data_IF_792742929677
#
_entry.id   IF_792742929677
#
_cell.length_a   1.000
_cell.length_b   1.000
_cell.length_c   1.000
_cell.angle_alpha   90.00
_cell.angle_beta   90.00
_cell.angle_gamma   90.00
#
_symmetry.space_group_name_H-M   'P 1'
#
loop_
_entity.id
_entity.type
_entity.pdbx_description
1 polymer ?
#
# COMPACT_ATOMS: atom_id res chain seq x y z
N UNK A 1 -16.28 8.82 4.72
CA UNK A 1 -14.99 8.05 5.43
C UNK A 1 -15.13 6.40 5.38
N UNK A 2 -14.86 6.13 4.80
CA UNK A 2 -14.40 4.36 4.88
C UNK A 2 -13.42 4.15 5.00
N UNK A 3 -13.08 2.62 5.38
CA UNK A 3 -11.40 2.12 5.22
C UNK A 3 -11.50 1.25 4.38
N UNK A 4 -10.61 1.14 3.45
CA UNK A 4 -10.07 -0.13 2.56
C UNK A 4 -8.77 -0.75 3.13
N UNK A 5 -8.53 -1.98 3.33
CA UNK A 5 -7.76 -2.23 3.63
C UNK A 5 -6.97 -3.01 2.21
N UNK A 6 -5.47 -2.85 2.17
CA UNK A 6 -4.94 -3.60 1.22
C UNK A 6 -4.29 -4.52 2.02
N UNK A 7 -4.11 -5.66 1.35
CA UNK A 7 -3.74 -7.43 2.19
C UNK A 7 -2.24 -7.30 0.90
N UNK A 8 -1.08 -7.37 1.44
CA UNK A 8 -0.08 -8.01 0.66
C UNK A 8 0.18 -8.98 1.73
N UNK A 9 0.02 -10.16 0.28
CA UNK A 9 0.49 -11.34 0.31
C UNK A 9 1.26 -12.18 -0.22
N UNK A 10 2.15 -13.64 0.11
CA UNK A 10 3.03 -14.15 -0.73
C UNK A 10 2.48 -14.61 -2.53
N UNK A 11 1.07 -14.67 -2.43
CA UNK A 11 0.49 -14.98 -3.28
C UNK A 11 0.03 -13.62 -4.21
N UNK A 12 -0.98 -12.94 -3.68
CA UNK A 12 -1.36 -11.68 -4.73
C UNK A 12 -1.35 -10.70 -3.78
N UNK A 13 -1.93 -9.08 -4.05
CA UNK A 13 -2.44 -8.49 -3.68
C UNK A 13 -4.02 -8.09 -3.60
N UNK A 14 -4.96 -8.26 -2.24
CA UNK A 14 -6.17 -8.21 -2.31
C UNK A 14 -6.73 -6.86 -1.49
N UNK A 15 -7.56 -6.31 -1.81
CA UNK A 15 -8.79 -5.33 -1.49
C UNK A 15 -9.91 -5.45 -0.58
N UNK A 16 -10.26 -5.06 0.59
CA UNK A 16 -11.33 -5.08 1.26
C UNK A 16 -12.17 -3.76 2.19
N UNK A 17 -13.26 -3.31 1.28
CA UNK A 17 -14.12 -4.02 0.30
C UNK A 17 -13.70 -4.11 -1.04
N UNK A 18 -13.02 -2.92 -1.78
CA UNK A 18 -12.66 -2.83 -2.69
C UNK A 18 -11.53 -1.90 -3.24
N UNK A 19 -11.03 -2.21 -4.37
CA UNK A 19 -9.97 -1.16 -4.55
C UNK A 19 -10.25 0.67 -4.81
N UNK A 20 -11.63 0.56 -4.37
CA UNK A 20 -12.15 2.20 -5.15
C UNK A 20 -11.97 3.00 -3.65
N UNK A 21 -11.87 4.19 -3.80
CA UNK A 21 -11.72 4.70 -2.61
C UNK A 21 -12.22 6.49 -3.03
N UNK A 22 -12.63 7.28 -2.34
CA UNK A 22 -12.72 8.56 -2.53
C UNK A 22 -12.16 9.44 -1.30
N UNK A 23 -12.14 10.92 -1.73
CA UNK A 23 -11.32 12.25 -0.78
C UNK A 23 -11.55 11.39 0.71
N UNK A 24 -10.69 11.83 1.81
CA UNK A 24 -10.69 11.58 2.68
C UNK A 24 -11.35 10.42 3.43
N UNK A 25 -11.28 9.00 2.46
CA UNK A 25 -11.21 7.79 3.03
C UNK A 25 -9.86 7.11 3.62
N UNK A 26 -9.87 5.97 4.41
CA UNK A 26 -8.65 5.69 4.79
C UNK A 26 -8.17 4.21 4.36
N UNK A 27 -7.03 4.37 3.80
CA UNK A 27 -5.87 3.40 3.09
C UNK A 27 -5.26 2.40 4.42
N UNK A 28 -5.78 0.98 4.71
CA UNK A 28 -4.55 0.79 5.36
C UNK A 28 -3.53 -0.74 4.56
N UNK A 29 -2.59 -0.40 4.75
CA UNK A 29 -1.81 -1.46 4.13
C UNK A 29 -1.43 -2.68 5.67
N UNK A 30 -1.49 -3.93 4.95
CA UNK A 30 -1.41 -5.17 5.55
C UNK A 30 -0.49 -6.43 5.03
N UNK A 31 0.48 -6.52 5.72
CA UNK A 31 1.27 -7.92 5.33
C UNK A 31 0.46 -9.06 5.88
N UNK A 32 0.07 -10.09 5.12
CA UNK A 32 -0.30 -11.49 5.97
C UNK A 32 0.61 -12.43 4.70
N UNK A 33 0.79 -13.20 5.74
CA UNK A 33 0.98 -14.64 5.37
C UNK A 33 2.59 -14.30 4.95
N UNK A 34 3.33 -13.37 5.39
CA UNK A 34 4.66 -13.32 5.98
C UNK A 34 4.96 -13.93 7.15
N UNK A 35 6.39 -14.08 7.37
CA UNK A 35 7.73 -14.10 8.14
C UNK A 35 7.56 -12.89 9.36
N UNK A 36 7.57 -13.14 10.60
CA UNK A 36 7.11 -11.87 11.15
C UNK A 36 8.86 -10.61 10.65
N UNK A 37 9.16 -10.55 10.43
CA UNK A 37 10.85 -10.12 10.25
C UNK A 37 10.77 -9.61 8.84
N UNK A 38 9.44 -9.77 8.34
CA UNK A 38 9.64 -9.56 6.75
C UNK A 38 9.23 -7.99 6.43
N UNK A 39 9.99 -7.39 6.01
CA UNK A 39 9.14 -5.98 5.15
C UNK A 39 8.44 -5.55 4.27
N UNK A 40 7.85 -4.63 3.75
CA UNK A 40 7.74 -4.51 2.84
C UNK A 40 8.11 -2.61 2.64
N UNK A 41 8.79 -2.30 1.33
CA UNK A 41 8.65 -1.05 1.04
C UNK A 41 7.35 -0.43 -0.15
N UNK A 42 6.44 0.23 0.00
CA UNK A 42 5.47 0.88 -1.04
C UNK A 42 5.38 2.00 -1.21
N UNK A 43 5.61 2.20 -2.82
CA UNK A 43 6.13 3.18 -3.21
C UNK A 43 5.16 3.45 -4.39
N UNK A 44 4.58 5.04 -4.38
CA UNK A 44 3.54 5.56 -5.27
C UNK A 44 4.58 5.99 -6.85
N UNK A 45 4.30 5.75 -7.49
CA UNK A 45 4.66 6.86 -8.58
C UNK A 45 4.70 8.56 -8.58
N UNK A 46 3.48 8.70 -8.37
CA UNK A 46 2.99 9.91 -7.63
C UNK A 46 2.39 9.95 -6.39
N UNK A 47 3.26 11.32 -5.80
CA UNK A 47 3.13 11.46 -3.95
C UNK A 47 1.68 12.47 -3.80
N UNK A 48 0.88 12.34 -4.74
CA UNK A 48 -0.41 13.35 -4.47
C UNK A 48 -1.37 12.40 -4.08
N UNK A 49 -1.60 10.98 -4.16
CA UNK A 49 -2.72 10.19 -3.61
C UNK A 49 -2.92 10.42 -2.05
N UNK A 50 -1.54 9.87 -1.54
CA UNK A 50 -1.78 10.23 0.27
C UNK A 50 -1.42 11.32 0.75
N UNK A 51 -1.99 11.56 1.91
CA UNK A 51 -1.46 13.01 2.92
C UNK A 51 0.59 12.20 3.09
N UNK A 52 0.29 10.85 3.20
CA UNK A 52 1.44 10.09 3.77
C UNK A 52 3.02 10.44 2.62
N UNK A 53 4.16 10.79 2.97
CA UNK A 53 4.89 10.54 2.02
C UNK A 53 5.14 9.20 1.73
N UNK A 54 5.07 8.98 -0.02
CA UNK A 54 5.73 8.06 -0.87
C UNK A 54 7.72 7.90 -0.41
N UNK A 55 8.09 6.47 -0.35
CA UNK A 55 7.70 5.42 -0.09
C UNK A 55 7.79 5.46 1.89
N UNK A 56 6.95 4.43 1.93
CA UNK A 56 6.88 3.92 3.33
C UNK A 56 7.48 2.65 3.52
N UNK A 57 7.55 2.23 4.85
CA UNK A 57 7.63 0.48 5.10
C UNK A 57 6.52 0.40 5.98
N UNK A 58 6.59 -0.59 5.49
CA UNK A 58 5.63 -1.90 6.16
C UNK A 58 6.35 -2.61 7.02
N UNK A 59 5.87 -3.74 7.98
CA UNK A 59 6.49 -4.34 9.00
C UNK A 59 5.61 -5.88 8.78
N UNK A 60 5.67 -7.08 9.06
CA UNK A 60 4.86 -8.15 9.10
C UNK A 60 4.53 -8.41 10.46
N UNK A 61 5.47 -7.93 11.62
CA UNK A 61 4.92 -7.60 12.82
C UNK A 61 3.86 -6.76 12.90
N UNK A 62 2.80 -7.38 13.50
CA UNK A 62 1.15 -6.70 14.00
C UNK A 62 1.41 -5.23 14.62
N UNK A 63 2.62 -4.30 14.31
CA UNK A 63 2.04 -3.16 14.99
C UNK A 63 1.05 -2.83 13.97
N UNK A 64 0.17 -1.75 15.06
CA UNK A 64 -1.08 -1.42 14.35
C UNK A 64 -1.03 -0.99 12.61
N UNK A 65 -1.48 -1.16 12.44
CA UNK A 65 -0.85 -0.43 10.49
C UNK A 65 -1.37 0.91 10.72
N UNK A 66 -1.02 1.79 9.97
CA UNK A 66 -1.08 3.55 9.67
C UNK A 66 -1.89 3.47 9.22
N UNK A 67 -3.00 4.50 9.37
CA UNK A 67 -4.17 4.27 7.93
C UNK A 67 -3.78 5.53 7.27
N UNK A 68 -3.56 5.81 5.97
CA UNK A 68 -2.84 7.03 4.83
C UNK A 68 -4.30 7.13 4.48
N UNK A 69 -4.56 8.63 4.75
CA UNK A 69 -5.92 8.87 4.07
C UNK A 69 -5.50 9.48 2.72
N UNK A 70 -6.72 9.51 1.71
CA UNK A 70 -6.74 9.76 0.41
C UNK A 70 -6.18 11.37 0.40
N UNK A 71 -5.75 11.89 0.08
CA UNK A 71 -5.54 13.31 0.27
C UNK A 71 -6.63 14.31 -0.92
N UNK A 72 -6.78 15.44 -0.21
CA UNK A 72 -7.99 16.37 -0.91
C UNK A 72 -7.79 16.68 -2.54
N UNK A 73 -6.45 16.65 -2.74
CA UNK A 73 -6.19 17.12 -4.49
C UNK A 73 -5.77 15.95 -5.11
N UNK A 74 -6.26 14.97 -4.26
CA UNK A 74 -5.87 13.47 -5.17
C UNK A 74 -6.17 13.44 -6.70
N UNK A 75 -6.00 13.47 -7.85
CA UNK A 75 -6.20 13.04 -8.84
C UNK A 75 -7.68 11.95 -8.95
N UNK A 76 -8.49 11.97 -10.05
CA UNK A 76 -9.51 10.94 -10.34
C UNK A 76 -8.81 9.80 -10.81
N UNK A 77 -9.15 8.34 -10.57
CA UNK A 77 -8.41 7.12 -11.52
C UNK A 77 -7.64 6.79 -11.09
N UNK A 78 -6.84 5.89 -11.39
CA UNK A 78 -5.91 4.70 -10.95
C UNK A 78 -5.06 5.45 -10.70
N UNK A 79 -4.15 4.64 -9.62
CA UNK A 79 -2.80 5.47 -8.47
C UNK A 79 -2.04 3.83 -8.38
N UNK A 80 -1.13 4.00 -9.50
CA UNK A 80 -0.56 2.59 -8.72
C UNK A 80 0.70 2.80 -8.08
N UNK A 81 0.93 1.63 -7.54
CA UNK A 81 2.02 1.42 -6.27
C UNK A 81 2.79 -0.01 -6.81
N UNK A 82 4.04 0.21 -6.63
CA UNK A 82 4.79 -1.50 -6.62
C UNK A 82 5.05 -1.31 -4.96
N UNK A 83 4.60 -2.40 -4.52
CA UNK A 83 5.50 -2.96 -3.22
C UNK A 83 7.32 -3.96 -3.48
N UNK A 84 7.89 -4.13 -2.35
CA UNK A 84 9.13 -4.36 -2.29
C UNK A 84 9.17 -5.36 -0.98
N UNK A 85 9.03 -6.68 -1.25
CA UNK A 85 9.28 -7.24 0.28
C UNK A 85 10.30 -7.69 0.20
N UNK A 86 10.98 -7.45 1.58
CA UNK A 86 12.24 -7.73 2.23
C UNK A 86 12.15 -9.07 2.95
N UNK A 87 12.32 -10.25 3.09
CA UNK A 87 12.29 -11.84 4.17
C UNK A 87 13.96 -11.71 4.35
N UNK A 88 14.23 -12.04 5.74
CA UNK A 88 15.27 -12.81 6.26
C UNK A 88 15.28 -14.54 6.22
N UNK A 89 16.00 -15.25 5.12
CA UNK A 89 15.93 -16.51 5.52
C UNK A 89 16.84 -16.53 6.34
N UNK A 90 15.48 -17.32 7.31
CA UNK A 90 16.97 -18.76 8.06
C UNK A 90 17.32 -19.84 7.11
N UNK A 91 18.69 -19.77 6.93
CA UNK A 91 19.43 -20.33 6.55
C UNK A 91 19.50 -21.74 6.37
N UNK A 92 18.31 -22.15 5.19
CA UNK A 92 17.63 -23.36 4.84
C UNK A 92 18.35 -23.69 3.27
N UNK A 93 19.32 -24.80 2.59
CA UNK A 93 19.68 -25.11 1.53
C UNK A 93 19.25 -25.15 0.35
N UNK A 94 19.15 -24.11 -0.41
CA UNK A 94 19.02 -24.56 -1.56
C UNK A 94 18.35 -23.40 -2.69
N UNK A 95 19.01 -22.82 -3.64
CA UNK A 95 18.71 -21.42 -4.79
C UNK A 95 18.00 -20.44 -4.26
N UNK A 96 18.90 -19.74 -5.19
CA UNK A 96 18.07 -17.66 -5.51
C UNK A 96 18.92 -17.07 -4.21
N UNK A 97 19.46 -15.98 -5.02
CA UNK A 97 19.98 -14.94 -4.43
C UNK A 97 18.60 -13.98 -3.98
N UNK A 98 18.94 -13.74 -2.55
CA UNK A 98 17.99 -12.72 -1.59
C UNK A 98 16.62 -12.40 -2.56
N UNK A 99 15.51 -13.30 -2.74
CA UNK A 99 14.20 -13.43 -3.25
C UNK A 99 13.56 -11.94 -2.89
N UNK A 100 14.02 -10.39 -3.50
CA UNK A 100 12.57 -9.68 -2.84
C UNK A 100 11.97 -9.67 -4.16
N UNK A 101 10.53 -9.87 -3.27
CA UNK A 101 9.49 -10.36 -4.26
C UNK A 101 8.81 -8.77 -4.85
N UNK A 102 8.65 -8.73 -6.14
CA UNK A 102 7.83 -7.34 -6.12
C UNK A 102 6.20 -7.33 -6.73
N UNK A 103 5.67 -6.62 -5.62
CA UNK A 103 4.40 -7.03 -6.18
C UNK A 103 3.68 -5.30 -6.93
N UNK A 104 2.73 -5.50 -7.83
CA UNK A 104 2.22 -3.87 -8.29
C UNK A 104 1.13 -3.59 -7.83
N UNK A 105 0.46 -2.75 -7.58
CA UNK A 105 -1.27 -2.71 -7.35
C UNK A 105 -1.78 -1.41 -7.43
N UNK A 106 -2.53 -1.71 -7.55
CA UNK A 106 -3.33 0.27 -8.21
C UNK A 106 -4.47 0.54 -7.01
N UNK A 107 -4.84 1.75 -6.79
CA UNK A 107 -5.96 2.34 -5.92
C UNK A 107 -6.78 3.60 -6.68
N UNK A 108 -8.00 3.00 -6.85
CA UNK A 108 -8.88 3.85 -7.71
C UNK A 108 -9.70 5.04 -7.13
N UNK A 109 -8.99 6.48 -7.56
CA UNK A 109 -9.73 7.39 -6.66
C UNK A 109 -11.46 7.32 -7.70
N UNK A 110 -12.60 7.40 -7.07
CA UNK A 110 -13.48 7.40 -7.78
C UNK A 110 -14.73 9.04 -7.80
N UNK A 111 -14.07 9.80 -6.85
CA UNK A 111 -15.02 11.15 -7.28
C UNK A 111 -13.67 12.32 -7.81
N UNK A 112 -14.27 13.32 -8.18
CA UNK A 112 -13.17 14.38 -8.27
C UNK A 112 -13.08 15.21 -6.77
N UNK A 113 -11.75 15.61 -6.82
CA UNK A 113 -11.26 16.15 -5.96
C UNK A 113 -11.92 17.44 -5.69
N UNK A 114 -12.37 17.28 -4.43
CA UNK A 114 -13.20 18.85 -3.78
C UNK A 114 -12.30 20.12 -4.81
N UNK A 115 -13.33 20.70 -5.07
CA UNK A 115 -12.24 21.86 -5.82
C UNK A 115 -11.97 22.57 -4.53
N UNK A 116 -10.82 23.20 -4.92
CA UNK A 116 -10.09 23.98 -3.69
C UNK A 116 -10.55 25.00 -4.06
N UNK A 117 -11.43 25.41 -2.54
CA UNK A 117 -12.26 26.62 -2.54
C UNK A 117 -11.06 27.98 -2.69
N UNK A 118 -11.03 28.44 -4.38
CA UNK A 118 -10.32 29.52 -4.75
C UNK A 118 -10.48 30.87 -3.88
N UNK A 119 -9.11 30.89 -2.99
CA UNK A 119 -9.14 32.17 -1.93
C UNK A 119 -7.95 33.13 -2.54
#
# INVERSE_FOLDING_TARGET
MALMTVTLSPKDITYDPSPEVKHGDLVVFVMAGYAADATALVSFHHDDCFTARSPFKLTSDNAAPVPLTVAPHAKRGMHPFQVRIHTRRVQDDSSIEGQSDRKNGGIDVTSDPPEEARR
#
